data_IF_641965215885
#
_entry.id   IF_641965215885
#
_cell.length_a   1.000
_cell.length_b   1.000
_cell.length_c   1.000
_cell.angle_alpha   90.00
_cell.angle_beta   90.00
_cell.angle_gamma   90.00
#
_symmetry.space_group_name_H-M   'P 1'
#
loop_
_entity.id
_entity.type
_entity.pdbx_description
1 polymer ?
#
# COMPACT_ATOMS: atom_id res chain seq x y z
N UNK A 1 24.27 6.30 -11.82
CA UNK A 1 23.33 5.36 -10.75
C UNK A 1 22.12 5.13 -10.97
N UNK A 2 21.64 4.02 -11.05
CA UNK A 2 19.98 3.25 -11.00
C UNK A 2 20.05 3.17 -9.64
N UNK A 3 18.45 3.22 -9.71
CA UNK A 3 18.00 2.59 -8.70
C UNK A 3 17.83 1.33 -8.66
N UNK A 4 18.33 0.56 -7.08
CA UNK A 4 18.74 -1.01 -7.60
C UNK A 4 17.47 -1.19 -6.26
N UNK A 5 17.17 -2.54 -6.98
CA UNK A 5 16.42 -2.91 -6.01
C UNK A 5 17.19 -4.49 -4.81
N UNK A 6 16.71 -4.19 -3.93
CA UNK A 6 17.31 -5.12 -3.18
C UNK A 6 16.99 -6.66 -2.99
N UNK A 7 15.83 -6.98 -3.89
CA UNK A 7 15.74 -8.27 -4.40
C UNK A 7 16.81 -8.64 -5.04
N UNK A 8 17.61 -10.02 -5.12
CA UNK A 8 18.22 -10.68 -6.04
C UNK A 8 17.43 -11.51 -6.87
N UNK A 9 17.61 -10.57 -8.35
CA UNK A 9 16.18 -10.86 -9.24
C UNK A 9 17.07 -11.95 -9.99
N UNK A 10 18.46 -12.36 -10.06
CA UNK A 10 18.89 -13.52 -10.69
C UNK A 10 18.21 -14.75 -10.21
N UNK A 11 18.55 -14.40 -8.75
CA UNK A 11 18.13 -16.09 -8.18
C UNK A 11 16.47 -16.61 -8.19
N UNK A 12 15.72 -15.04 -7.34
CA UNK A 12 14.11 -15.26 -7.83
C UNK A 12 13.90 -15.70 -9.19
N UNK A 13 14.64 -15.18 -10.60
CA UNK A 13 14.06 -16.15 -11.67
C UNK A 13 14.60 -17.09 -11.65
N UNK A 14 15.68 -18.07 -11.07
CA UNK A 14 15.77 -19.20 -10.85
C UNK A 14 14.63 -19.96 -10.14
N UNK A 15 14.70 -19.81 -9.10
CA UNK A 15 13.39 -20.27 -7.94
C UNK A 15 12.04 -20.31 -8.72
N UNK A 16 11.70 -19.25 -9.19
CA UNK A 16 10.25 -19.80 -10.43
C UNK A 16 9.99 -20.19 -12.00
N UNK A 17 11.46 -20.59 -12.37
CA UNK A 17 11.63 -21.38 -13.27
C UNK A 17 10.31 -22.68 -13.38
N UNK A 18 9.84 -23.10 -12.67
CA UNK A 18 9.16 -24.44 -12.62
C UNK A 18 7.58 -23.33 -12.29
N UNK A 19 7.22 -22.22 -12.87
CA UNK A 19 6.12 -21.38 -12.12
C UNK A 19 5.39 -21.89 -13.17
N UNK A 20 3.77 -22.25 -13.34
CA UNK A 20 3.32 -22.24 -14.61
C UNK A 20 2.69 -21.09 -15.34
N UNK A 21 2.57 -19.80 -14.59
CA UNK A 21 2.10 -18.61 -15.71
C UNK A 21 3.68 -18.49 -15.58
N UNK A 22 4.63 -18.54 -16.72
CA UNK A 22 5.56 -17.52 -17.21
C UNK A 22 5.38 -16.23 -17.43
N UNK A 23 4.40 -15.76 -17.60
CA UNK A 23 4.04 -14.56 -17.85
C UNK A 23 4.35 -13.71 -16.72
N UNK A 24 3.85 -13.63 -15.67
CA UNK A 24 3.37 -13.56 -14.55
C UNK A 24 5.42 -13.27 -14.12
N UNK A 25 5.83 -14.44 -14.18
CA UNK A 25 7.23 -14.60 -14.08
C UNK A 25 7.92 -13.38 -14.50
N UNK A 26 7.99 -13.00 -16.03
CA UNK A 26 8.57 -12.00 -16.64
C UNK A 26 8.08 -10.69 -16.24
N UNK A 27 7.04 -10.70 -16.00
CA UNK A 27 6.63 -9.26 -15.47
C UNK A 27 6.81 -8.76 -14.23
N UNK A 28 7.02 -9.64 -13.10
CA UNK A 28 7.69 -9.72 -11.90
C UNK A 28 8.95 -9.23 -11.72
N UNK A 29 10.02 -9.93 -12.54
CA UNK A 29 11.34 -10.20 -12.88
C UNK A 29 11.76 -8.85 -13.47
N UNK A 30 11.03 -8.27 -14.39
CA UNK A 30 11.45 -7.30 -15.56
C UNK A 30 11.11 -6.02 -14.77
N UNK A 31 9.92 -6.07 -14.27
CA UNK A 31 9.67 -5.30 -13.18
C UNK A 31 10.37 -4.87 -12.27
N UNK A 32 11.18 -5.87 -11.31
CA UNK A 32 12.10 -5.64 -9.97
C UNK A 32 13.51 -5.17 -10.78
N UNK A 33 13.50 -5.69 -11.94
CA UNK A 33 15.12 -5.10 -12.90
C UNK A 33 14.97 -3.48 -13.00
N UNK A 34 13.69 -3.45 -13.84
CA UNK A 34 13.98 -2.39 -14.52
C UNK A 34 12.67 -1.46 -14.45
N UNK A 35 11.97 -1.42 -13.32
CA UNK A 35 10.78 -0.76 -12.34
C UNK A 35 9.14 -1.38 -13.36
N UNK A 36 8.47 -0.98 -12.25
CA UNK A 36 6.66 -1.46 -12.96
C UNK A 36 5.97 -0.26 -13.01
N UNK A 37 5.22 -0.30 -13.86
CA UNK A 37 4.58 0.60 -14.54
C UNK A 37 3.33 1.12 -13.50
N UNK A 38 2.94 2.17 -13.50
CA UNK A 38 2.56 2.61 -12.16
C UNK A 38 0.81 2.94 -12.41
N UNK A 39 0.93 2.57 -13.70
CA UNK A 39 -0.63 2.71 -14.51
C UNK A 39 -1.09 4.08 -14.60
N UNK A 40 -0.49 5.16 -14.08
CA UNK A 40 -0.72 6.39 -14.20
C UNK A 40 -1.05 7.08 -15.48
N UNK A 41 -1.86 7.55 -15.83
CA UNK A 41 -2.41 8.15 -18.06
C UNK A 41 -1.52 9.10 -17.48
N UNK A 42 -0.63 9.20 -18.91
CA UNK A 42 0.11 10.13 -18.94
C UNK A 42 -0.48 11.33 -19.50
N UNK A 43 -1.71 11.22 -20.54
CA UNK A 43 -2.59 12.22 -20.50
C UNK A 43 -3.02 13.43 -19.33
N UNK A 44 -2.75 14.70 -19.61
CA UNK A 44 -2.57 15.63 -18.93
C UNK A 44 -2.12 15.35 -17.31
N UNK A 45 -0.69 15.05 -17.25
CA UNK A 45 0.22 15.18 -16.49
C UNK A 45 0.73 16.59 -16.59
N UNK A 46 0.34 17.60 -16.15
CA UNK A 46 0.77 19.23 -16.32
C UNK A 46 1.71 19.06 -15.26
N UNK A 47 3.11 20.08 -15.65
CA UNK A 47 3.80 19.81 -14.45
C UNK A 47 3.78 20.76 -13.06
N UNK A 48 3.59 20.00 -11.34
CA UNK A 48 3.45 20.55 -10.98
C UNK A 48 4.38 20.34 -9.51
N UNK A 49 4.09 21.92 -8.34
CA UNK A 49 5.44 21.34 -7.27
C UNK A 49 4.37 21.51 -6.72
N UNK A 50 4.30 21.02 -5.69
CA UNK A 50 3.48 20.66 -4.36
C UNK A 50 4.46 20.69 -2.70
N UNK A 51 4.02 21.96 -2.37
CA UNK A 51 5.12 22.72 -0.68
C UNK A 51 4.99 21.39 0.08
N UNK A 52 6.04 21.40 0.67
CA UNK A 52 6.42 19.73 1.73
C UNK A 52 5.48 20.33 2.89
N UNK A 53 4.69 19.08 3.64
CA UNK A 53 3.52 18.88 4.58
C UNK A 53 4.57 19.48 5.61
N UNK A 54 3.86 20.57 6.52
CA UNK A 54 4.29 21.18 7.84
C UNK A 54 5.32 20.47 8.86
N UNK A 55 4.60 19.14 8.77
CA UNK A 55 5.89 17.80 9.60
C UNK A 55 7.13 17.55 9.09
N UNK A 56 7.50 18.07 8.11
CA UNK A 56 8.68 17.90 7.05
C UNK A 56 9.56 19.37 7.26
N UNK A 57 8.78 20.15 7.28
CA UNK A 57 8.93 21.58 6.88
C UNK A 57 9.63 21.84 8.30
N UNK A 58 9.07 21.72 9.82
CA UNK A 58 9.56 21.43 11.07
C UNK A 58 10.52 20.82 11.41
N UNK A 59 10.91 19.75 10.50
CA UNK A 59 12.08 18.71 11.18
C UNK A 59 13.08 18.63 9.81
N UNK A 60 13.44 18.82 9.14
CA UNK A 60 14.50 19.61 7.97
C UNK A 60 15.62 18.51 7.91
N UNK A 61 16.12 18.44 9.36
CA UNK A 61 17.24 17.73 9.88
C UNK A 61 17.12 16.39 9.97
N UNK A 62 15.90 15.88 10.26
CA UNK A 62 15.30 14.25 10.11
C UNK A 62 15.43 13.92 8.58
N UNK A 63 14.47 14.86 7.77
CA UNK A 63 14.09 14.96 6.37
C UNK A 63 15.33 14.33 5.89
N UNK A 64 16.64 15.32 5.95
CA UNK A 64 17.45 15.00 5.45
C UNK A 64 18.55 13.71 5.55
N UNK A 65 18.10 12.99 6.95
CA UNK A 65 18.55 12.15 7.33
C UNK A 65 18.11 11.27 6.94
N UNK A 66 16.89 11.06 6.73
CA UNK A 66 15.79 10.34 6.20
C UNK A 66 16.05 9.54 4.41
N UNK A 67 15.93 10.83 3.98
CA UNK A 67 16.71 10.79 2.45
C UNK A 67 17.75 10.72 1.99
N UNK A 68 18.84 10.46 2.90
CA UNK A 68 20.36 10.09 2.50
C UNK A 68 20.84 8.99 3.10
N UNK A 69 19.71 8.09 3.95
CA UNK A 69 19.73 6.57 4.22
C UNK A 69 18.86 5.88 2.86
N UNK A 70 17.58 6.42 2.46
CA UNK A 70 17.20 6.41 0.72
C UNK A 70 18.30 6.18 -0.32
N UNK A 71 19.08 7.05 -0.38
CA UNK A 71 19.95 7.30 -1.10
C UNK A 71 21.56 6.59 -0.97
N UNK A 72 21.66 6.69 -0.25
CA UNK A 72 23.24 5.01 0.83
C UNK A 72 22.86 3.65 0.08
N UNK A 73 21.18 3.06 0.42
CA UNK A 73 20.60 1.92 -0.08
C UNK A 73 20.48 1.87 -1.45
N UNK A 74 20.17 2.91 -2.06
CA UNK A 74 20.21 2.64 -3.80
C UNK A 74 19.01 2.91 -4.02
N UNK A 75 17.79 3.05 -3.13
CA UNK A 75 16.47 3.08 -2.88
C UNK A 75 15.56 3.89 -3.75
N UNK A 76 16.49 5.24 -3.76
CA UNK A 76 15.59 6.66 -4.72
C UNK A 76 16.96 7.16 -5.51
N UNK A 77 16.59 7.75 -6.81
CA UNK A 77 17.67 7.97 -7.82
C UNK A 77 17.62 9.62 -7.40
N UNK A 78 18.71 10.35 -7.41
CA UNK A 78 18.60 11.78 -7.05
C UNK A 78 19.77 12.03 -6.07
N UNK A 79 20.17 13.11 -5.41
CA UNK A 79 19.92 14.35 -5.87
C UNK A 79 20.00 15.65 -6.86
N UNK A 80 18.79 15.94 -7.71
CA UNK A 80 19.30 16.99 -8.87
C UNK A 80 18.94 18.23 -8.56
N UNK A 81 20.58 18.69 -9.48
CA UNK A 81 20.45 20.37 -9.33
C UNK A 81 19.60 20.61 -10.16
N UNK A 82 19.60 20.23 -11.15
CA UNK A 82 18.29 20.86 -12.05
C UNK A 82 17.05 19.44 -12.21
N UNK A 83 16.21 19.99 -12.53
CA UNK A 83 14.72 19.30 -13.35
C UNK A 83 15.35 18.13 -13.78
N UNK A 84 15.35 16.93 -13.83
CA UNK A 84 15.74 15.97 -15.03
C UNK A 84 14.62 15.89 -16.45
N UNK A 85 13.74 16.21 -16.30
CA UNK A 85 12.74 16.18 -17.34
C UNK A 85 11.79 17.62 -17.49
N UNK A 86 11.26 17.35 -18.63
CA UNK A 86 10.26 19.13 -19.03
C UNK A 86 9.13 18.49 -18.41
N UNK A 87 8.31 17.25 -18.13
CA UNK A 87 7.05 17.03 -17.83
C UNK A 87 7.35 16.55 -16.23
N UNK A 88 7.24 17.08 -15.25
CA UNK A 88 7.44 16.29 -13.74
C UNK A 88 6.47 16.94 -12.95
N UNK A 89 6.07 15.95 -11.65
CA UNK A 89 5.36 16.12 -10.62
C UNK A 89 6.13 15.69 -9.12
N UNK A 90 6.30 16.92 -8.28
CA UNK A 90 7.09 16.94 -7.00
C UNK A 90 5.58 17.13 -6.09
N UNK A 91 5.68 15.85 -5.56
CA UNK A 91 4.72 15.54 -4.26
C UNK A 91 5.18 15.95 -2.60
N UNK A 92 4.33 16.23 -2.12
CA UNK A 92 5.37 16.85 -0.84
C UNK A 92 5.80 15.58 -0.07
N UNK A 93 6.28 15.92 0.77
CA UNK A 93 7.00 15.05 1.78
C UNK A 93 6.14 15.40 2.72
N UNK A 94 6.23 14.42 4.18
CA UNK A 94 5.78 14.49 5.25
C UNK A 94 6.77 13.68 6.42
N UNK A 95 6.90 13.77 7.45
CA UNK A 95 7.60 13.23 8.36
C UNK A 95 6.44 12.08 9.48
N UNK A 96 6.32 10.84 9.83
CA UNK A 96 5.59 10.44 10.52
C UNK A 96 6.46 9.65 11.12
N UNK A 97 5.62 9.72 12.79
CA UNK A 97 6.11 8.37 13.82
C UNK A 97 6.31 7.39 14.45
N UNK A 98 6.55 6.18 14.29
CA UNK A 98 5.84 4.70 14.24
C UNK A 98 5.22 4.53 15.83
N UNK A 99 4.34 4.61 16.24
CA UNK A 99 3.58 4.24 17.75
C UNK A 99 4.36 3.73 18.63
N UNK A 100 5.27 2.75 18.12
CA UNK A 100 5.67 2.25 19.54
C UNK A 100 6.90 1.55 19.40
N UNK A 101 7.69 1.71 18.39
CA UNK A 101 8.86 2.41 17.73
C UNK A 101 9.39 3.79 18.13
N UNK A 102 8.70 4.67 17.88
CA UNK A 102 9.44 5.84 17.69
C UNK A 102 10.16 6.10 17.01
N UNK A 103 9.94 5.43 15.99
CA UNK A 103 11.01 5.53 14.53
C UNK A 103 10.30 6.08 13.51
N UNK A 104 10.74 7.44 13.29
CA UNK A 104 10.46 8.23 12.59
C UNK A 104 10.38 7.60 10.83
N UNK A 105 9.63 8.28 9.96
CA UNK A 105 9.36 7.80 8.72
C UNK A 105 9.31 8.90 7.63
N UNK A 106 9.89 8.47 6.26
CA UNK A 106 9.65 9.85 5.25
C UNK A 106 8.31 9.14 4.73
N UNK A 107 7.57 9.73 4.60
CA UNK A 107 6.11 9.78 3.81
C UNK A 107 6.17 10.89 2.85
N UNK A 108 5.92 10.11 1.70
CA UNK A 108 5.13 10.74 0.12
C UNK A 108 3.98 11.02 -0.09
N UNK A 109 3.77 11.96 -0.32
CA UNK A 109 1.88 12.12 -0.03
C UNK A 109 1.56 12.19 -1.83
N UNK A 110 1.52 10.93 -1.99
CA UNK A 110 1.25 10.45 -3.57
C UNK A 110 -0.40 11.31 -3.85
N UNK A 111 -1.43 11.11 -2.62
CA UNK A 111 -2.31 12.55 -2.70
C UNK A 111 -2.46 13.88 -2.58
N UNK A 112 -1.80 14.45 -2.65
CA UNK A 112 -1.59 16.21 -2.49
C UNK A 112 -1.74 16.22 -4.35
N UNK A 113 -1.59 17.59 -4.37
CA UNK A 113 -2.14 18.63 -3.43
C UNK A 113 -4.06 18.17 -3.11
N UNK A 114 -4.72 18.69 -1.51
CA UNK A 114 -5.53 18.06 -0.93
C UNK A 114 -6.36 19.80 -1.44
N UNK A 115 -7.88 19.20 -1.90
CA UNK A 115 -8.67 20.37 -1.95
C UNK A 115 -8.24 21.08 -2.76
N UNK A 116 -7.46 21.02 -4.11
CA UNK A 116 -7.21 21.61 -5.07
C UNK A 116 -7.83 21.59 -6.24
N UNK A 117 -7.82 22.37 -7.52
CA UNK A 117 -8.38 21.92 -8.94
C UNK A 117 -7.47 20.90 -9.58
N UNK A 118 -6.37 20.90 -9.12
CA UNK A 118 -5.11 19.69 -9.54
C UNK A 118 -5.33 18.24 -9.40
N UNK A 119 -5.22 17.42 -10.14
CA UNK A 119 -5.93 16.36 -9.79
C UNK A 119 -4.22 15.59 -9.16
N UNK A 120 -4.11 15.28 -8.10
CA UNK A 120 -3.49 14.24 -7.42
C UNK A 120 -2.70 12.73 -8.12
N UNK A 121 -1.45 12.30 -8.00
CA UNK A 121 -1.01 11.29 -8.62
C UNK A 121 -2.00 10.13 -8.10
N UNK A 122 -2.47 9.73 -7.16
CA UNK A 122 -3.55 8.63 -6.93
C UNK A 122 -5.00 9.13 -7.60
N UNK A 123 -5.38 10.02 -8.33
CA UNK A 123 -6.36 10.35 -8.84
C UNK A 123 -6.10 9.92 -10.50
N UNK A 124 -4.82 9.82 -10.76
CA UNK A 124 -4.91 9.66 -12.37
C UNK A 124 -4.55 7.65 -12.29
N UNK A 125 -4.80 7.64 -11.42
CA UNK A 125 -4.82 5.57 -11.86
C UNK A 125 -6.13 5.00 -11.71
N UNK A 126 -6.30 4.09 -12.93
CA UNK A 126 -7.25 3.97 -12.74
C UNK A 126 -7.59 2.77 -12.09
N UNK A 127 -8.78 3.11 -10.93
CA UNK A 127 -9.34 2.51 -9.86
C UNK A 127 -9.63 0.86 -9.88
N UNK A 128 -10.42 1.04 -10.99
CA UNK A 128 -11.18 -0.42 -11.71
C UNK A 128 -9.90 -1.45 -12.39
N UNK A 129 -8.45 -0.88 -12.68
CA UNK A 129 -7.47 -1.59 -12.79
C UNK A 129 -6.37 -1.87 -11.64
N UNK A 130 -6.91 -0.92 -11.27
CA UNK A 130 -5.90 -1.44 -9.60
C UNK A 130 -7.15 -2.05 -8.71
N UNK A 131 -7.85 -2.50 -9.13
CA UNK A 131 -9.49 -2.92 -7.83
C UNK A 131 -8.86 -3.54 -7.09
N UNK A 132 -8.41 -3.52 -5.47
CA UNK A 132 -7.52 -4.64 -4.41
C UNK A 132 -8.84 -5.61 -4.22
N UNK A 133 -9.20 -6.85 -4.69
CA UNK A 133 -10.04 -7.71 -3.95
C UNK A 133 -9.45 -8.26 -2.71
N UNK A 134 -9.84 -8.43 -1.19
CA UNK A 134 -9.23 -8.25 -0.43
C UNK A 134 -10.22 -9.37 0.67
N UNK A 135 -9.90 -11.00 1.03
CA UNK A 135 -10.41 -11.25 1.51
C UNK A 135 -11.70 -11.10 2.84
N UNK A 136 -12.53 -10.79 2.74
CA UNK A 136 -13.91 -10.65 3.37
C UNK A 136 -14.16 -11.80 4.60
N UNK A 137 -14.36 -11.21 6.19
CA UNK A 137 -14.50 -11.98 7.39
C UNK A 137 -15.81 -13.16 6.54
N UNK A 138 -16.68 -12.26 5.83
CA UNK A 138 -17.49 -13.07 5.46
C UNK A 138 -16.78 -14.47 4.36
N UNK A 139 -16.02 -14.05 3.89
CA UNK A 139 -15.27 -15.28 3.27
C UNK A 139 -14.55 -16.53 4.28
N UNK A 140 -14.17 -15.96 5.19
CA UNK A 140 -13.59 -16.86 6.08
C UNK A 140 -14.98 -17.25 6.73
N UNK A 141 -16.02 -16.92 7.45
CA UNK A 141 -17.13 -17.19 8.06
C UNK A 141 -17.83 -18.64 7.04
N UNK A 142 -17.89 -18.00 5.38
CA UNK A 142 -18.72 -18.95 4.66
C UNK A 142 -17.66 -20.07 4.80
N UNK A 143 -16.31 -20.00 4.73
CA UNK A 143 -15.20 -21.07 4.83
C UNK A 143 -15.61 -22.06 5.92
N UNK A 144 -15.55 -21.22 6.64
CA UNK A 144 -16.16 -22.28 8.32
C UNK A 144 -17.28 -22.99 8.51
N UNK A 145 -18.25 -22.18 7.89
CA UNK A 145 -19.45 -23.05 7.75
C UNK A 145 -19.86 -24.12 6.63
N UNK A 146 -18.97 -23.70 5.80
CA UNK A 146 -18.73 -24.71 4.72
C UNK A 146 -18.72 -26.04 5.24
N UNK A 147 -16.85 -26.07 5.63
CA UNK A 147 -16.51 -27.30 6.26
C UNK A 147 -17.22 -27.70 7.67
N UNK A 148 -17.97 -26.18 8.39
CA UNK A 148 -19.41 -27.28 9.50
C UNK A 148 -18.80 -27.74 10.61
N UNK A 149 -19.41 -28.39 11.44
CA UNK A 149 -19.28 -28.85 12.97
C UNK A 149 -18.07 -30.00 13.04
N UNK A 150 -17.28 -29.33 13.81
CA UNK A 150 -15.84 -30.35 13.85
C UNK A 150 -14.50 -30.24 13.43
N UNK A 151 -14.89 -28.90 12.93
CA UNK A 151 -13.66 -28.19 11.98
C UNK A 151 -12.78 -27.79 13.03
N UNK A 152 -11.72 -28.03 13.12
CA UNK A 152 -10.17 -27.90 14.48
C UNK A 152 -9.66 -26.32 13.88
N UNK A 153 -9.97 -25.49 14.03
CA UNK A 153 -9.31 -24.12 13.98
C UNK A 153 -7.95 -24.24 14.86
N UNK A 154 -6.75 -24.18 14.57
CA UNK A 154 -5.52 -23.88 15.31
C UNK A 154 -5.31 -22.66 15.58
N UNK A 155 -5.37 -22.13 16.15
CA UNK A 155 -4.83 -20.36 16.96
C UNK A 155 -3.27 -20.66 17.57
N UNK A 156 -1.99 -20.74 16.92
CA UNK A 156 -1.17 -20.65 17.90
C UNK A 156 -0.34 -19.27 18.32
N UNK A 157 -0.45 -18.77 19.35
CA UNK A 157 0.12 -17.62 19.81
C UNK A 157 -0.66 -16.24 19.51
N UNK A 158 -0.64 -15.24 20.34
CA UNK A 158 -1.63 -13.66 19.95
C UNK A 158 -1.15 -13.62 18.65
N UNK A 159 -2.51 -13.53 18.21
CA UNK A 159 -2.44 -13.47 16.79
C UNK A 159 -1.75 -12.08 15.93
N UNK A 160 -0.88 -12.44 15.62
CA UNK A 160 0.05 -10.78 15.25
C UNK A 160 -0.23 -11.11 14.29
N UNK A 161 -0.41 -9.60 13.07
CA UNK A 161 -0.46 -9.51 11.98
C UNK A 161 0.15 -10.58 11.09
N UNK A 162 1.43 -10.88 11.38
CA UNK A 162 2.20 -10.88 10.81
C UNK A 162 1.65 -12.51 10.64
N UNK A 163 1.76 -12.77 11.37
CA UNK A 163 1.14 -14.67 11.44
C UNK A 163 -0.25 -15.14 10.72
N UNK A 164 -1.18 -13.94 11.16
CA UNK A 164 -2.54 -13.76 10.17
C UNK A 164 -2.25 -13.60 8.66
N UNK A 165 -1.35 -13.01 8.18
CA UNK A 165 -0.88 -12.52 6.62
C UNK A 165 -0.67 -14.17 6.38
N UNK A 166 0.28 -15.05 6.95
CA UNK A 166 1.13 -15.85 6.52
C UNK A 166 0.28 -17.02 6.47
N UNK A 167 -0.82 -17.04 7.19
CA UNK A 167 -1.78 -18.14 7.25
C UNK A 167 -2.98 -17.74 6.44
N UNK A 168 -3.63 -16.56 6.51
CA UNK A 168 -4.41 -16.12 5.36
C UNK A 168 -3.34 -16.63 3.68
N UNK A 169 -2.21 -16.24 3.56
CA UNK A 169 -1.54 -16.53 2.09
C UNK A 169 -1.98 -17.89 1.65
N UNK A 170 -1.16 -19.07 3.39
CA UNK A 170 -1.75 -20.68 2.62
C UNK A 170 -2.41 -20.81 2.18
N UNK A 171 -4.23 -20.40 3.49
CA UNK A 171 -5.26 -20.98 2.83
C UNK A 171 -5.59 -20.49 1.18
N UNK A 172 -5.29 -19.20 1.01
CA UNK A 172 -5.82 -18.56 -0.06
C UNK A 172 -4.88 -19.47 -1.68
N UNK A 173 -3.81 -20.10 -0.93
CA UNK A 173 -2.72 -21.10 -2.11
C UNK A 173 -3.64 -22.49 -2.24
N UNK A 174 -4.08 -22.67 -0.82
CA UNK A 174 -4.82 -24.46 -0.84
C UNK A 174 -6.08 -23.85 -2.09
N UNK A 175 -6.47 -23.16 -1.73
CA UNK A 175 -8.16 -22.75 -2.22
C UNK A 175 -7.86 -21.91 -3.41
N UNK A 176 -6.84 -22.02 -4.18
CA UNK A 176 -6.30 -22.29 -5.73
C UNK A 176 -6.72 -20.61 -6.14
N UNK A 177 -6.63 -19.76 -4.83
CA UNK A 177 -6.56 -18.25 -5.30
C UNK A 177 -4.72 -17.38 -4.86
N UNK A 178 -4.66 -16.59 -5.71
CA UNK A 178 -2.75 -16.33 -5.81
C UNK A 178 -2.64 -15.09 -4.18
N UNK A 179 -1.97 -15.50 -3.38
CA UNK A 179 -2.08 -14.88 -2.25
C UNK A 179 -1.05 -13.30 -2.54
N UNK A 180 -1.05 -13.18 -2.98
CA UNK A 180 -0.33 -12.20 -3.28
C UNK A 180 -1.36 -10.76 -4.13
N UNK A 181 -2.43 -11.22 -4.11
CA UNK A 181 -3.50 -9.89 -4.42
C UNK A 181 -4.52 -9.87 -2.81
N UNK A 182 -3.70 -10.00 -1.82
CA UNK A 182 -4.67 -10.13 -0.68
C UNK A 182 -2.81 -9.46 0.33
N UNK A 183 -3.49 -8.24 0.38
CA UNK A 183 -2.88 -7.42 1.89
C UNK A 183 -3.59 -7.18 2.61
N UNK A 184 -2.57 -7.05 4.18
CA UNK A 184 -2.87 -6.73 5.27
C UNK A 184 -3.94 -5.62 5.48
N UNK A 185 -3.46 -4.78 4.47
CA UNK A 185 -3.84 -3.01 4.50
C UNK A 185 -5.22 -3.04 4.84
N UNK A 186 -6.01 -3.88 3.54
CA UNK A 186 -7.56 -4.04 3.28
C UNK A 186 -8.47 -4.36 4.35
N UNK A 187 -7.88 -5.24 4.89
CA UNK A 187 -8.91 -5.43 6.57
C UNK A 187 -9.30 -4.44 7.44
N UNK A 188 -8.03 -3.51 7.89
CA UNK A 188 -8.23 -2.20 7.94
C UNK A 188 -9.30 -1.63 7.57
N UNK A 189 -9.09 -1.06 6.44
CA UNK A 189 -9.76 -0.46 5.56
C UNK A 189 -11.11 -0.81 5.77
N UNK A 190 -11.80 -2.12 5.68
CA UNK A 190 -13.25 -2.95 5.22
C UNK A 190 -13.86 -2.71 6.94
N UNK A 191 -12.60 -3.04 7.99
CA UNK A 191 -13.29 -2.53 9.40
C UNK A 191 -13.71 -1.32 9.57
N UNK A 192 -13.33 -0.79 9.09
CA UNK A 192 -13.81 0.92 9.05
C UNK A 192 -14.92 1.45 8.45
N UNK A 193 -15.15 0.87 6.97
CA UNK A 193 -15.94 0.47 5.95
C UNK A 193 -17.66 0.10 6.77
N UNK A 194 -17.26 -1.33 7.58
CA UNK A 194 -18.26 -2.14 8.13
C UNK A 194 -18.64 -0.77 9.46
N UNK A 195 -17.72 -0.60 10.10
CA UNK A 195 -18.29 0.06 11.58
C UNK A 195 -18.93 1.59 10.97
N UNK A 196 -18.57 1.96 9.58
CA UNK A 196 -19.47 3.29 9.29
C UNK A 196 -20.87 2.85 8.89
N UNK A 197 -20.98 1.41 8.10
CA UNK A 197 -22.63 1.17 8.00
C UNK A 197 -23.45 0.22 8.82
N UNK A 198 -22.48 0.11 10.56
CA UNK A 198 -23.18 -0.13 11.65
C UNK A 198 -23.36 1.07 12.29
N UNK A 199 -23.30 2.33 11.58
CA UNK A 199 -22.94 3.53 11.91
C UNK A 199 -22.18 3.95 13.48
N UNK A 200 -21.20 3.40 13.60
CA UNK A 200 -20.20 3.38 14.75
C UNK A 200 -19.82 4.88 14.49
N UNK A 201 -20.13 5.50 15.95
CA UNK A 201 -19.64 7.23 15.65
C UNK A 201 -17.80 7.44 15.06
N UNK A 202 -17.67 8.05 14.21
CA UNK A 202 -16.55 8.39 13.28
C UNK A 202 -14.95 8.42 14.31
N UNK A 203 -15.46 8.81 15.60
CA UNK A 203 -14.02 8.85 16.40
C UNK A 203 -14.19 7.57 17.28
N UNK A 204 -14.99 6.63 17.17
CA UNK A 204 -14.79 5.27 17.66
C UNK A 204 -13.71 4.04 16.89
N UNK A 205 -14.46 4.71 15.29
CA UNK A 205 -14.03 4.02 13.77
C UNK A 205 -12.45 4.63 13.77
N UNK A 206 -12.40 5.42 14.30
CA UNK A 206 -10.46 6.35 14.57
C UNK A 206 -9.91 5.23 15.31
N UNK A 207 -10.63 5.50 16.48
CA UNK A 207 -9.41 4.80 17.67
C UNK A 207 -9.38 3.30 17.47
N UNK A 208 -10.67 2.67 17.34
CA UNK A 208 -10.70 1.10 16.91
C UNK A 208 -10.21 0.75 15.47
N UNK A 209 -9.76 1.55 14.45
CA UNK A 209 -9.00 0.79 13.10
C UNK A 209 -7.94 1.87 13.70
N UNK A 210 -7.28 2.27 14.59
CA UNK A 210 -5.80 2.51 14.82
C UNK A 210 -5.65 3.96 13.74
N UNK A 211 -6.78 4.87 13.17
CA UNK A 211 -5.93 5.78 12.54
C UNK A 211 -5.58 6.87 12.56
N UNK A 212 -4.59 7.50 12.05
CA UNK A 212 -3.96 8.70 12.56
C UNK A 212 -4.54 9.92 11.48
N UNK A 213 -5.35 9.83 10.89
CA UNK A 213 -5.67 10.41 10.34
C UNK A 213 -7.09 10.09 9.78
N UNK A 214 -8.02 11.21 9.04
CA UNK A 214 -9.18 10.99 8.79
C UNK A 214 -9.40 10.20 7.33
N UNK A 215 -8.55 9.66 6.98
CA UNK A 215 -7.68 9.04 4.99
C UNK A 215 -9.36 7.48 5.50
N UNK A 216 -9.38 7.14 6.53
CA UNK A 216 -10.83 6.63 6.97
C UNK A 216 -11.96 6.90 6.22
N UNK A 217 -12.34 7.95 6.27
CA UNK A 217 -13.38 8.54 5.98
C UNK A 217 -13.34 8.04 4.24
N UNK A 218 -12.75 7.73 3.51
CA UNK A 218 -12.12 7.68 2.13
C UNK A 218 -12.36 6.41 1.71
N UNK A 219 -12.33 5.53 2.98
CA UNK A 219 -12.89 4.01 2.81
C UNK A 219 -14.53 3.94 2.88
N UNK A 220 -14.58 4.30 3.71
CA UNK A 220 -16.51 4.53 4.27
C UNK A 220 -16.72 4.55 2.97
N UNK A 221 -17.47 4.00 2.34
CA UNK A 221 -18.34 3.28 1.41
C UNK A 221 -20.01 3.19 1.78
N UNK A 222 -20.56 4.25 1.90
CA UNK A 222 -21.99 4.56 2.45
C UNK A 222 -22.84 4.85 1.09
N UNK A 223 -23.06 3.15 1.11
CA UNK A 223 -24.10 3.46 -0.80
C UNK A 223 -25.51 4.39 -0.31
N UNK A 224 -25.99 5.66 -0.92
CA UNK A 224 -27.61 6.13 -0.37
C UNK A 224 -28.06 4.62 -0.73
N UNK A 225 -28.58 4.63 0.30
CA UNK A 225 -30.36 3.68 0.51
C UNK A 225 -31.48 3.97 -0.47
N UNK A 226 -31.20 2.69 -1.15
CA UNK A 226 -32.36 2.99 -2.65
C UNK A 226 -33.50 1.85 -1.83
#
# INVERSE_FOLDING_TARGET
MHATTPVNVKQLKSELMNHPDKHFVDYLCNGLQYGFDTMVKYDNIKTMECRNNLSARSQKDTVSDLINKELCNGFVYGLFEKVPFDDYRVSPLGVSEGKFSFKKRLILDLSAPHNDKNVSINDLIDKDLCSMSCVKIDDAIRLITKYGEGTTLCKKEALTRQFFLVKLKNILELCGYDPNLYNGHSFRSRAATSEGKARVEDYMIKVLGRWKSDSYCRHIKISPES
#
